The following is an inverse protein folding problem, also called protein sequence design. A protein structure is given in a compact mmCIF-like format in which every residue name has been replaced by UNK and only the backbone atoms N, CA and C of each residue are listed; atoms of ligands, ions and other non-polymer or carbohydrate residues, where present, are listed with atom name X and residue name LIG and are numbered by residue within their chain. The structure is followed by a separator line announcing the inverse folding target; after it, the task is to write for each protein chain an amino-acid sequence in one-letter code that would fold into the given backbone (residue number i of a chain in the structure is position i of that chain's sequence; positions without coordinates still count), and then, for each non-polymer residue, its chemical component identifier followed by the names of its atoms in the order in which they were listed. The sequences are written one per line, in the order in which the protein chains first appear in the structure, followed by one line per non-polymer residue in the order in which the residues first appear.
data_IF_958535069886
#
_entry.id   IF_958535069886
#
_cell.length_a   1.000
_cell.length_b   1.000
_cell.length_c   1.000
_cell.angle_alpha   90.00
_cell.angle_beta   90.00
_cell.angle_gamma   90.00
#
_symmetry.space_group_name_H-M   'P 1'
#
loop_
_entity.id
_entity.type
_entity.pdbx_description
1 polymer ?
#
# COMPACT_ATOMS: atom_id res chain seq x y z
N UNK A 1 15.53 33.99 -2.25
CA UNK A 1 15.38 34.31 -0.94
C UNK A 1 16.26 33.42 0.01
N UNK A 2 16.44 33.90 0.96
CA UNK A 2 17.43 33.20 1.76
C UNK A 2 16.96 32.06 2.60
N UNK A 3 15.31 31.96 2.82
CA UNK A 3 15.35 31.12 3.31
C UNK A 3 14.13 30.10 2.16
N UNK A 4 14.39 30.01 0.68
CA UNK A 4 14.09 29.34 -0.22
C UNK A 4 15.70 28.40 -0.03
N UNK A 5 16.80 28.65 -0.10
CA UNK A 5 17.48 28.52 -0.14
C UNK A 5 18.24 27.23 1.04
N UNK A 6 17.95 28.05 2.11
CA UNK A 6 17.78 26.89 3.32
C UNK A 6 17.27 25.95 3.27
N UNK A 7 15.88 25.66 3.03
CA UNK A 7 15.03 24.95 3.00
C UNK A 7 15.26 23.74 2.10
N UNK A 8 15.73 24.28 0.71
CA UNK A 8 16.66 23.57 -0.45
C UNK A 8 17.70 22.83 0.42
N UNK A 9 18.48 23.39 0.89
CA UNK A 9 19.82 22.89 1.51
C UNK A 9 19.39 21.54 2.62
N UNK A 10 18.27 21.55 3.10
CA UNK A 10 17.97 21.03 4.48
C UNK A 10 16.93 19.83 4.01
N UNK A 11 16.39 19.92 2.89
CA UNK A 11 15.72 18.95 1.60
C UNK A 11 16.73 17.91 1.26
N UNK A 12 18.21 18.60 0.76
CA UNK A 12 19.19 17.70 0.62
C UNK A 12 19.74 16.68 1.47
N UNK A 13 20.12 17.60 2.51
CA UNK A 13 20.64 16.97 3.79
C UNK A 13 19.76 15.90 4.27
N UNK A 14 18.24 15.82 4.25
CA UNK A 14 17.29 14.71 4.33
C UNK A 14 17.56 13.43 3.46
N UNK A 15 17.47 14.22 1.89
CA UNK A 15 17.36 13.23 0.88
C UNK A 15 18.55 12.17 1.04
N UNK A 16 19.72 12.95 1.44
CA UNK A 16 21.05 12.04 1.62
C UNK A 16 21.52 11.80 3.09
N UNK A 17 20.59 11.79 3.76
CA UNK A 17 20.21 10.86 5.34
C UNK A 17 21.57 11.76 5.86
N UNK A 18 22.15 12.67 5.46
CA UNK A 18 22.84 13.85 6.70
C UNK A 18 22.15 15.23 7.33
N UNK A 19 21.35 14.03 8.13
CA UNK A 19 20.64 14.77 9.29
C UNK A 19 20.63 14.08 10.45
N UNK A 20 20.80 15.36 11.78
CA UNK A 20 20.37 14.46 13.10
C UNK A 20 18.94 14.03 13.27
N UNK A 21 17.92 14.60 12.30
CA UNK A 21 16.58 13.78 12.35
C UNK A 21 16.77 11.87 12.28
N UNK A 22 16.51 11.55 13.04
CA UNK A 22 16.54 10.00 13.22
C UNK A 22 15.50 9.44 12.23
N UNK A 23 14.63 9.67 12.08
CA UNK A 23 13.83 8.94 10.95
C UNK A 23 14.97 8.75 9.75
N UNK A 24 15.54 10.20 9.23
CA UNK A 24 16.32 9.96 8.26
C UNK A 24 17.85 9.63 7.99
N UNK A 25 18.38 9.70 9.39
CA UNK A 25 19.49 9.81 9.14
C UNK A 25 20.51 8.60 8.81
N UNK A 26 21.34 8.56 8.06
CA UNK A 26 22.19 7.56 7.30
C UNK A 26 20.63 6.54 5.87
N UNK A 27 20.23 7.07 6.22
CA UNK A 27 19.29 6.92 4.69
C UNK A 27 19.18 7.45 3.50
N UNK A 28 20.29 7.51 2.71
CA UNK A 28 20.38 7.72 1.35
C UNK A 28 19.67 7.48 0.07
N UNK A 29 18.39 8.22 -0.18
CA UNK A 29 17.58 7.87 -1.14
C UNK A 29 18.15 7.82 -2.55
N UNK A 30 19.14 8.70 -2.82
CA UNK A 30 19.78 8.49 -3.65
C UNK A 30 20.65 7.89 -4.33
N UNK A 31 21.85 6.65 -3.30
CA UNK A 31 22.35 6.15 -3.14
C UNK A 31 22.03 4.64 -3.57
N UNK A 32 20.30 4.94 -2.63
CA UNK A 32 19.53 3.40 -3.05
C UNK A 32 19.21 3.37 -4.38
N UNK A 33 18.89 4.60 -5.06
CA UNK A 33 18.40 4.84 -6.27
C UNK A 33 19.12 3.93 -7.31
N UNK A 34 20.42 4.80 -7.43
CA UNK A 34 21.91 4.45 -7.98
C UNK A 34 22.05 3.10 -8.24
N UNK A 35 21.51 2.41 -6.67
CA UNK A 35 21.57 1.29 -6.80
C UNK A 35 20.92 0.35 -7.57
N UNK A 36 19.82 0.65 -7.02
CA UNK A 36 18.86 -0.09 -8.53
C UNK A 36 18.98 -0.26 -9.59
N UNK A 37 19.24 1.25 -10.07
CA UNK A 37 20.17 1.45 -11.66
C UNK A 37 21.09 0.88 -12.05
N UNK A 38 21.97 0.74 -11.12
CA UNK A 38 23.21 -0.69 -11.38
C UNK A 38 23.24 -1.79 -11.15
N UNK A 39 22.11 -2.73 -10.42
CA UNK A 39 21.62 -3.78 -10.17
C UNK A 39 20.27 -4.35 -11.09
N UNK A 40 19.82 -3.30 -11.79
CA UNK A 40 18.30 -4.09 -12.25
C UNK A 40 18.09 -3.26 -14.16
N UNK A 41 18.93 -2.26 -13.98
CA UNK A 41 19.18 -1.50 -15.12
C UNK A 41 17.82 -0.54 -15.35
N UNK A 42 17.29 -0.17 -14.01
CA UNK A 42 15.97 0.72 -14.48
C UNK A 42 16.13 1.77 -13.95
N UNK A 43 15.97 2.96 -15.12
CA UNK A 43 16.13 4.48 -14.60
C UNK A 43 15.70 4.60 -13.15
N UNK A 44 16.10 4.73 -11.85
CA UNK A 44 15.63 4.85 -10.95
C UNK A 44 15.60 6.65 -10.71
N UNK A 45 16.60 7.39 -11.09
CA UNK A 45 16.64 9.03 -10.48
C UNK A 45 15.43 9.63 -11.22
N UNK A 46 14.90 9.54 -12.09
CA UNK A 46 13.77 10.11 -12.73
C UNK A 46 12.42 9.59 -12.74
N UNK A 47 12.71 8.42 -11.45
CA UNK A 47 11.34 8.33 -11.66
C UNK A 47 10.79 8.58 -10.14
N UNK A 48 9.18 8.83 -9.81
CA UNK A 48 8.87 8.55 -8.65
C UNK A 48 8.87 7.14 -8.18
N UNK A 49 8.69 7.45 -6.49
CA UNK A 49 8.67 5.62 -5.43
C UNK A 49 7.59 4.68 -6.70
N UNK A 50 6.66 5.27 -6.89
CA UNK A 50 5.42 4.48 -7.20
C UNK A 50 6.33 3.88 -9.14
N UNK A 51 6.25 5.10 -9.66
CA UNK A 51 6.56 4.74 -11.02
C UNK A 51 8.04 3.57 -11.04
N UNK A 52 8.94 3.81 -10.24
CA UNK A 52 10.36 3.26 -9.66
C UNK A 52 9.90 1.27 -9.69
N UNK A 53 9.04 1.24 -8.67
CA UNK A 53 8.05 -0.07 -8.63
C UNK A 53 7.84 -0.49 -9.58
N UNK A 54 7.16 0.35 -9.99
CA UNK A 54 6.32 -0.68 -11.29
C UNK A 54 6.91 -1.39 -12.03
N UNK A 55 8.63 0.02 -12.66
CA UNK A 55 9.36 -0.57 -13.49
C UNK A 55 10.19 -1.69 -13.10
N UNK A 56 10.56 -1.72 -11.72
CA UNK A 56 11.51 -2.73 -11.50
C UNK A 56 10.67 -4.15 -11.33
N UNK A 57 9.19 -3.85 -10.69
CA UNK A 57 8.49 -5.24 -10.79
C UNK A 57 8.33 -5.62 -12.09
N UNK A 58 7.77 -4.81 -13.32
CA UNK A 58 7.90 -5.39 -15.06
C UNK A 58 8.85 -5.95 -15.15
N UNK A 59 10.40 -5.69 -15.27
CA UNK A 59 11.40 -5.91 -15.63
C UNK A 59 11.94 -7.51 -15.15
N UNK A 60 11.25 -7.61 -13.61
CA UNK A 60 11.98 -8.82 -12.71
C UNK A 60 10.65 -10.36 -13.28
N UNK A 61 9.16 -9.54 -13.79
CA UNK A 61 7.86 -10.48 -14.37
C UNK A 61 8.56 -10.45 -15.71
N UNK A 62 9.22 -9.90 -16.36
CA UNK A 62 9.25 -10.17 -17.88
C UNK A 62 10.65 -10.86 -17.63
N UNK A 63 11.90 -11.09 -17.13
CA UNK A 63 12.98 -12.00 -16.31
C UNK A 63 12.46 -12.94 -16.52
N UNK A 64 11.40 -13.65 -15.53
CA UNK A 64 10.74 -14.96 -15.25
C UNK A 64 9.89 -15.47 -16.15
N UNK A 65 9.24 -14.64 -16.94
CA UNK A 65 8.26 -15.17 -17.52
C UNK A 65 8.77 -15.13 -19.24
N UNK A 66 10.08 -14.56 -19.66
CA UNK A 66 10.52 -13.99 -21.16
C UNK A 66 9.84 -13.77 -21.93
N UNK A 67 8.76 -12.54 -21.51
CA UNK A 67 7.59 -12.03 -21.98
C UNK A 67 8.53 -10.52 -22.12
N UNK A 68 7.66 -10.10 -23.58
CA UNK A 68 8.39 -8.12 -24.09
C UNK A 68 7.36 -7.41 -22.58
N UNK A 69 8.45 -6.50 -22.61
CA UNK A 69 7.43 -5.49 -21.89
C UNK A 69 6.38 -4.71 -22.27
N UNK A 70 6.69 -4.15 -23.54
CA UNK A 70 4.98 -3.66 -23.97
C UNK A 70 4.34 -4.49 -24.45
N UNK A 71 4.49 -5.94 -24.39
CA UNK A 71 3.33 -6.80 -24.49
C UNK A 71 2.47 -7.09 -23.28
N UNK A 72 3.40 -6.90 -22.07
CA UNK A 72 2.73 -7.25 -20.70
C UNK A 72 2.61 -5.85 -20.78
N UNK A 73 2.77 -4.53 -20.90
CA UNK A 73 1.72 -3.43 -20.00
C UNK A 73 0.37 -3.33 -21.23
N UNK A 74 0.20 -4.01 -22.41
CA UNK A 74 -0.77 -3.97 -23.29
C UNK A 74 -1.76 -4.91 -22.31
N UNK A 75 -1.53 -5.94 -21.50
CA UNK A 75 -2.30 -6.41 -21.11
C UNK A 75 -3.33 -6.34 -19.97
N UNK A 76 -4.56 -6.68 -19.57
CA UNK A 76 -5.61 -6.04 -19.03
C UNK A 76 -6.71 -7.04 -18.43
N UNK A 77 -6.91 -7.15 -17.29
CA UNK A 77 -8.45 -7.71 -17.26
C UNK A 77 -9.69 -6.67 -17.12
N UNK A 78 -10.19 -6.58 -18.10
CA UNK A 78 -11.78 -5.77 -17.65
C UNK A 78 -12.50 -6.15 -17.18
N UNK A 79 -12.67 -5.45 -16.40
CA UNK A 79 -13.88 -5.63 -15.20
C UNK A 79 -14.82 -4.28 -14.81
N UNK A 80 -15.52 -4.46 -16.51
CA UNK A 80 -16.28 -3.06 -16.12
C UNK A 80 -17.25 -3.28 -15.46
N UNK A 81 -17.99 -4.14 -14.61
CA UNK A 81 -18.85 -4.05 -13.02
C UNK A 81 -18.34 -5.03 -12.32
N UNK A 82 -18.18 -4.47 -11.04
CA UNK A 82 -18.09 -5.80 -9.86
C UNK A 82 -19.04 -5.19 -8.82
N UNK A 83 -19.66 -6.46 -8.44
CA UNK A 83 -20.31 -6.19 -7.23
C UNK A 83 -19.69 -7.17 -6.20
N UNK A 84 -19.65 -6.06 -4.72
CA UNK A 84 -18.50 -5.92 -3.79
C UNK A 84 -18.76 -7.18 -3.21
N UNK A 85 -20.09 -7.68 -3.27
CA UNK A 85 -20.55 -9.13 -2.44
C UNK A 85 -19.76 -10.20 -2.87
N UNK A 86 -19.52 -9.80 -4.24
CA UNK A 86 -18.67 -10.97 -4.46
C UNK A 86 -17.53 -11.12 -4.13
N UNK A 87 -17.09 -10.25 -3.78
CA UNK A 87 -15.25 -10.19 -3.60
C UNK A 87 -15.30 -10.25 -1.86
N UNK A 88 -16.69 -10.48 -1.13
CA UNK A 88 -16.33 -10.47 0.34
C UNK A 88 -16.03 -11.65 0.46
N UNK A 89 -14.70 -12.26 1.33
CA UNK A 89 -14.63 -13.68 1.89
C UNK A 89 -16.12 -14.00 2.32
N UNK A 90 -16.17 -15.30 2.43
CA UNK A 90 -17.30 -16.20 3.11
C UNK A 90 -17.27 -16.20 4.19
N UNK A 91 -16.31 -16.21 5.30
CA UNK A 91 -16.34 -16.23 6.69
C UNK A 91 -15.97 -14.80 7.08
N UNK A 92 -16.07 -13.77 6.45
CA UNK A 92 -16.45 -12.53 6.90
C UNK A 92 -17.98 -12.51 7.65
N UNK A 93 -17.81 -11.81 8.82
CA UNK A 93 -18.99 -11.63 9.43
C UNK A 93 -18.41 -10.90 11.07
N UNK A 94 -19.21 -10.16 11.52
CA UNK A 94 -19.03 -9.40 12.72
C UNK A 94 -19.52 -9.99 13.79
N UNK A 95 -18.91 -10.44 15.31
CA UNK A 95 -19.46 -10.79 16.08
C UNK A 95 -20.70 -9.27 16.88
N UNK A 96 -20.61 -8.02 16.66
CA UNK A 96 -20.59 -7.20 17.05
C UNK A 96 -22.51 -7.08 15.89
N UNK A 97 -23.59 -6.46 16.43
CA UNK A 97 -24.69 -5.96 15.63
C UNK A 97 -23.95 -4.74 15.25
N UNK A 98 -23.62 -3.96 15.80
CA UNK A 98 -22.91 -2.78 15.33
C UNK A 98 -22.52 -2.31 14.22
N UNK A 99 -21.65 -3.69 13.63
CA UNK A 99 -20.76 -3.44 11.91
C UNK A 99 -21.81 -4.38 11.13
N UNK A 100 -22.81 -4.69 11.54
CA UNK A 100 -23.73 -5.51 10.09
C UNK A 100 -24.71 -4.08 9.46
N UNK A 101 -24.63 -2.57 9.59
CA UNK A 101 -24.82 -1.84 8.34
C UNK A 101 -23.77 -1.73 7.92
N UNK A 102 -22.57 -1.71 7.99
CA UNK A 102 -21.33 -1.80 6.90
C UNK A 102 -21.14 -3.14 6.20
N UNK A 103 -21.34 -4.50 6.95
CA UNK A 103 -21.51 -5.39 5.40
C UNK A 103 -22.71 -5.38 4.73
N UNK A 104 -23.93 -4.63 5.08
CA UNK A 104 -25.06 -4.49 4.30
C UNK A 104 -24.46 -3.43 2.87
N UNK A 105 -24.06 -2.33 3.29
CA UNK A 105 -23.20 -1.42 2.67
C UNK A 105 -22.58 -2.16 1.62
N UNK A 106 -21.31 -2.85 1.87
CA UNK A 106 -20.79 -3.45 1.14
C UNK A 106 -21.29 -4.29 -0.03
N UNK A 107 -22.23 -5.38 0.65
CA UNK A 107 -22.81 -6.09 -0.44
C UNK A 107 -23.87 -5.39 -1.48
N UNK A 108 -24.12 -4.13 -0.96
CA UNK A 108 -25.17 -3.17 -2.16
C UNK A 108 -24.31 -2.61 -2.88
N UNK A 109 -22.63 -2.16 -2.87
CA UNK A 109 -22.54 -1.59 -3.47
C UNK A 109 -21.71 -2.35 -5.09
N UNK A 110 -21.73 -1.48 -5.83
CA UNK A 110 -21.14 -2.12 -7.12
C UNK A 110 -20.26 -0.73 -7.61
N UNK A 111 -18.75 -1.44 -8.23
CA UNK A 111 -18.26 -0.90 -8.73
C UNK A 111 -18.03 -0.58 -10.36
N UNK A 112 -17.67 0.32 -10.99
CA UNK A 112 -18.21 0.46 -12.50
C UNK A 112 -16.91 1.16 -13.24
N UNK A 113 -16.24 0.41 -13.80
CA UNK A 113 -15.54 0.69 -14.42
C UNK A 113 -14.18 1.44 -13.45
N UNK A 114 -14.17 0.85 -12.41
CA UNK A 114 -12.81 1.18 -11.38
C UNK A 114 -13.25 2.32 -10.33
N UNK A 115 -14.77 2.90 -10.64
CA UNK A 115 -15.10 4.09 -9.80
C UNK A 115 -16.42 3.29 -9.00
N UNK A 116 -16.95 3.88 -7.66
CA UNK A 116 -18.09 3.66 -7.31
C UNK A 116 -18.74 5.03 -7.66
N UNK A 117 -20.67 4.94 -7.93
CA UNK A 117 -21.29 6.03 -8.48
C UNK A 117 -21.45 6.97 -6.99
N UNK A 118 -21.09 6.32 -5.90
CA UNK A 118 -21.37 6.70 -4.66
C UNK A 118 -20.24 6.74 -4.01
N UNK A 119 -19.54 7.59 -3.24
CA UNK A 119 -17.86 7.58 -2.66
C UNK A 119 -18.47 6.16 -1.24
N UNK A 120 -17.70 4.97 -1.71
CA UNK A 120 -18.01 4.16 -0.31
C UNK A 120 -17.00 4.92 0.89
N UNK A 121 -17.77 5.44 1.70
CA UNK A 121 -17.82 5.78 2.78
C UNK A 121 -18.71 5.82 3.84
N UNK A 122 -18.15 4.87 4.77
CA UNK A 122 -19.13 4.31 5.92
C UNK A 122 -18.62 4.72 7.51
N UNK A 123 -19.58 5.86 8.11
CA UNK A 123 -18.78 6.09 9.35
C UNK A 123 -19.81 5.27 10.22
N UNK A 124 -18.74 4.97 11.46
CA UNK A 124 -19.51 4.41 12.79
C UNK A 124 -18.17 4.64 13.82
N UNK A 125 -19.50 4.71 15.03
CA UNK A 125 -19.12 4.97 15.93
C UNK A 125 -19.03 3.40 17.39
N UNK A 126 -17.73 3.26 17.86
CA UNK A 126 -18.12 2.31 18.33
C UNK A 126 -16.98 2.13 19.78
N UNK A 127 -17.14 2.13 21.06
CA UNK A 127 -16.97 2.41 22.20
C UNK A 127 -16.19 3.46 22.18
N UNK A 128 -17.15 4.75 21.99
CA UNK A 128 -16.60 6.29 21.62
C UNK A 128 -15.61 6.55 20.74
N UNK A 129 -14.99 4.98 19.98
CA UNK A 129 -14.17 5.20 18.82
C UNK A 129 -14.44 5.66 17.62
N UNK A 130 -14.57 6.72 17.05
CA UNK A 130 -14.90 7.09 14.89
C UNK A 130 -13.87 5.86 14.71
N UNK A 131 -14.60 5.13 14.22
CA UNK A 131 -13.89 4.43 12.89
C UNK A 131 -14.63 4.97 11.54
N UNK A 132 -13.89 5.17 10.32
CA UNK A 132 -14.24 5.74 8.99
C UNK A 132 -13.60 4.45 7.89
N UNK A 133 -14.64 3.68 7.51
CA UNK A 133 -14.08 2.81 6.17
C UNK A 133 -14.03 3.30 4.44
N UNK A 134 -13.51 2.89 4.10
CA UNK A 134 -13.10 3.81 2.74
C UNK A 134 -12.40 2.54 1.54
N UNK A 135 -12.75 3.14 0.26
CA UNK A 135 -11.72 2.00 -0.68
C UNK A 135 -10.06 2.04 -0.16
N UNK A 136 -9.66 2.43 0.54
CA UNK A 136 -8.60 2.40 1.12
C UNK A 136 -8.40 1.71 2.57
N UNK A 137 -9.59 1.21 2.56
CA UNK A 137 -8.99 0.77 4.19
C UNK A 137 -10.09 1.00 5.40
N UNK A 138 -10.05 0.72 7.02
CA UNK A 138 -10.40 0.72 7.77
C UNK A 138 -9.87 2.29 8.62
N UNK A 139 -10.13 3.05 9.31
CA UNK A 139 -9.19 4.01 10.19
C UNK A 139 -10.05 4.50 11.18
N UNK A 140 -9.50 4.15 12.43
CA UNK A 140 -10.35 4.65 13.72
C UNK A 140 -9.18 5.54 14.48
N UNK A 141 -9.46 6.43 14.92
CA UNK A 141 -9.11 7.47 15.83
C UNK A 141 -9.84 7.90 16.98
N UNK A 142 -9.01 8.04 18.48
CA UNK A 142 -9.93 8.27 19.52
C UNK A 142 -9.70 9.93 19.63
N UNK A 143 -10.72 10.53 20.51
CA UNK A 143 -10.93 11.79 20.17
C UNK A 143 -9.30 12.14 21.12
N UNK A 144 -8.91 13.58 20.50
CA UNK A 144 -8.01 14.04 20.50
C UNK A 144 -7.42 14.02 21.83
N UNK A 145 -6.76 13.93 22.47
CA UNK A 145 -5.84 13.97 23.84
C UNK A 145 -4.42 13.75 23.89
N UNK A 146 -3.99 13.79 25.28
CA UNK A 146 -2.71 13.37 25.65
C UNK A 146 -3.09 12.05 26.88
N UNK A 147 -2.48 11.26 25.90
CA UNK A 147 -2.14 9.69 27.02
C UNK A 147 -1.07 9.63 27.46
N UNK A 148 -1.10 9.26 28.55
CA UNK A 148 0.16 8.58 28.97
C UNK A 148 0.07 7.15 30.06
N UNK A 149 1.09 6.60 29.94
CA UNK A 149 1.24 4.97 30.64
C UNK A 149 1.58 5.19 31.75
N UNK A 150 1.20 4.31 32.67
CA UNK A 150 1.40 4.41 34.33
C UNK A 150 1.41 2.58 34.71
N UNK A 151 1.32 2.87 36.07
CA UNK A 151 1.69 1.35 36.67
C UNK A 151 0.75 0.24 36.24
N UNK A 152 -0.32 0.99 35.45
CA UNK A 152 -1.56 0.26 35.65
C UNK A 152 -1.94 0.02 34.00
N UNK A 153 -1.39 0.95 32.93
CA UNK A 153 -1.67 0.82 31.55
C UNK A 153 -0.43 1.59 30.88
N UNK A 154 -0.31 0.62 30.21
CA UNK A 154 1.16 0.59 28.67
C UNK A 154 0.52 1.23 28.03
N UNK A 155 1.13 1.76 26.83
CA UNK A 155 0.40 2.47 25.14
C UNK A 155 1.85 1.62 24.53
N UNK A 156 1.36 1.02 23.14
CA UNK A 156 1.90 0.35 22.59
C UNK A 156 1.85 0.70 21.35
N UNK A 157 2.56 1.00 20.21
CA UNK A 157 2.47 1.13 18.66
C UNK A 157 2.31 -0.59 18.45
N UNK A 158 1.78 -1.02 17.77
CA UNK A 158 1.62 -2.28 17.09
C UNK A 158 1.30 -2.01 15.39
N UNK A 159 2.17 -2.64 14.94
CA UNK A 159 2.40 -2.28 13.07
C UNK A 159 2.41 -3.77 12.67
N UNK A 160 1.70 -4.34 11.39
CA UNK A 160 1.76 -5.48 10.95
C UNK A 160 2.67 -5.21 9.74
N UNK A 161 4.02 -5.32 9.50
CA UNK A 161 5.24 -5.57 9.01
C UNK A 161 4.62 -6.21 6.93
N UNK A 162 4.94 -5.11 6.41
CA UNK A 162 3.92 -5.89 5.01
C UNK A 162 3.14 -6.35 5.01
N UNK A 163 1.73 -5.78 5.64
CA UNK A 163 0.64 -6.22 5.47
C UNK A 163 -0.35 -6.68 4.41
N UNK A 164 -0.70 -5.63 3.27
CA UNK A 164 -0.89 -5.59 1.47
C UNK A 164 -0.11 -6.92 1.19
N UNK A 165 0.79 -6.89 0.73
CA UNK A 165 2.10 -7.97 0.56
C UNK A 165 1.92 -9.08 0.53
N UNK A 166 1.72 -9.41 2.17
CA UNK A 166 1.74 -10.94 3.09
C UNK A 166 -0.64 -11.02 2.80
N UNK A 167 -1.11 -10.59 2.64
CA UNK A 167 -2.02 -10.76 2.29
C UNK A 167 -2.55 -11.08 0.95
N UNK A 168 -2.02 -10.52 -0.19
CA UNK A 168 -1.48 -11.13 -1.32
C UNK A 168 -1.12 -12.48 -1.68
N UNK A 169 -0.02 -12.42 -0.96
CA UNK A 169 0.66 -13.76 -1.22
C UNK A 169 0.09 -15.09 -0.61
N UNK A 170 -0.59 -15.09 0.86
CA UNK A 170 -1.15 -15.83 1.56
C UNK A 170 -2.51 -16.10 1.20
N UNK A 171 -3.31 -15.60 0.54
CA UNK A 171 -4.88 -15.65 -0.38
C UNK A 171 -4.92 -15.56 -1.71
N UNK A 172 -3.34 -15.70 -2.38
CA UNK A 172 -3.37 -15.80 -4.00
C UNK A 172 -3.65 -15.08 -4.50
N UNK A 173 -3.96 -13.49 -4.18
CA UNK A 173 -4.15 -12.13 -5.23
C UNK A 173 -3.09 -11.57 -6.04
N UNK A 174 -3.76 -11.97 -7.35
CA UNK A 174 -2.82 -11.46 -8.08
C UNK A 174 -3.50 -11.09 -9.61
N UNK A 175 -3.03 -10.30 -10.30
CA UNK A 175 -3.33 -9.64 -11.38
C UNK A 175 -4.07 -10.93 -12.48
N UNK A 176 -5.09 -10.84 -12.55
CA UNK A 176 -5.28 -12.80 -13.82
C UNK A 176 -4.64 -12.64 -14.76
N UNK A 177 -4.37 -11.08 -15.83
CA UNK A 177 -3.89 -11.19 -16.99
C UNK A 177 -2.24 -11.42 -16.48
N UNK A 178 -1.75 -11.38 -15.58
CA UNK A 178 -0.16 -11.72 -15.42
C UNK A 178 0.04 -13.32 -14.85
N UNK A 179 -1.58 -13.74 -14.24
CA UNK A 179 -0.86 -15.28 -13.38
C UNK A 179 0.05 -15.45 -12.40
N UNK A 180 -0.10 -16.68 -12.03
CA UNK A 180 0.80 -17.10 -10.75
C UNK A 180 2.29 -16.76 -11.15
N UNK A 181 2.65 -16.49 -11.83
CA UNK A 181 4.23 -15.93 -12.19
C UNK A 181 4.31 -14.77 -11.48
N UNK A 182 2.96 -13.60 -11.63
CA UNK A 182 3.11 -12.54 -11.10
C UNK A 182 3.52 -12.21 -9.60
N UNK A 183 2.80 -13.74 -9.00
CA UNK A 183 2.42 -13.84 -7.55
C UNK A 183 3.85 -14.25 -7.28
N UNK A 184 4.54 -15.27 -7.67
CA UNK A 184 5.88 -15.91 -7.63
C UNK A 184 6.88 -14.75 -7.59
N UNK A 185 6.93 -13.94 -8.75
CA UNK A 185 8.07 -12.97 -8.61
C UNK A 185 7.50 -11.83 -7.68
N UNK A 186 6.34 -11.62 -6.75
CA UNK A 186 6.20 -10.66 -6.00
C UNK A 186 6.46 -11.19 -5.24
N UNK A 187 6.68 -12.41 -4.57
CA UNK A 187 6.90 -13.06 -3.24
C UNK A 187 8.58 -13.21 -3.52
N UNK A 188 9.15 -13.82 -4.31
CA UNK A 188 10.29 -14.35 -4.11
C UNK A 188 11.99 -13.22 -4.16
N UNK A 189 10.73 -12.40 -5.45
CA UNK A 189 12.41 -11.18 -5.13
C UNK A 189 11.40 -9.64 -5.03
N UNK A 190 10.57 -9.56 -4.09
CA UNK A 190 10.17 -8.49 -3.70
C UNK A 190 10.41 -8.50 -1.91
N UNK A 191 9.25 -9.10 -1.77
CA UNK A 191 8.92 -9.67 -0.12
C UNK A 191 9.94 -10.27 0.38
N UNK A 192 10.64 -11.40 -0.35
CA UNK A 192 11.47 -12.22 0.60
C UNK A 192 12.50 -11.64 0.46
N UNK A 193 13.19 -10.81 0.15
CA UNK A 193 14.28 -10.15 -0.33
C UNK A 193 14.57 -9.34 0.34
N UNK A 194 13.63 -9.15 1.84
CA UNK A 194 13.97 -7.66 3.19
C UNK A 194 15.06 -8.09 3.99
#
# INVERSE_FOLDING_TARGET
NKNDVFATNEFLNITLGDTENPLYKGKNKIELRQQIERDYKVSGMNFNDIKLGTELILKLYCEETKLNPQDVRKKSTPRPIIHLKDCLPKWMEFKTNNFNPLIEKFKSTIIYNGETKEKLSFDLIYKGVKISYGTGGAHACAEPGVFKADDKFGIYDVDIDSLYPTLAISQELYPQHLGKAFLKVYRDKIVNVR
#
